data_IF_166865105424
#
_entry.id   IF_166865105424
#
_cell.length_a   1.000
_cell.length_b   1.000
_cell.length_c   1.000
_cell.angle_alpha   90.00
_cell.angle_beta   90.00
_cell.angle_gamma   90.00
#
_symmetry.space_group_name_H-M   'P 1'
#
loop_
_entity.id
_entity.type
_entity.pdbx_description
1 polymer ?
#
# COMPACT_ATOMS: atom_id res chain seq x y z
N UNK A 1 10.41 -7.50 -4.06
CA UNK A 1 9.43 -7.65 -3.48
C UNK A 1 9.78 -8.65 -1.92
N UNK A 2 8.66 -7.56 -0.72
CA UNK A 2 8.35 -8.39 0.21
C UNK A 2 7.32 -8.85 0.02
N UNK A 3 7.84 -9.92 0.74
CA UNK A 3 6.12 -10.82 0.90
C UNK A 3 5.54 -10.84 2.19
N UNK A 4 4.41 -9.59 2.39
CA UNK A 4 3.48 -10.28 3.43
C UNK A 4 2.67 -11.28 3.46
N UNK A 5 2.38 -12.24 4.62
CA UNK A 5 1.34 -13.15 4.76
C UNK A 5 -0.05 -13.08 3.88
N UNK A 6 -0.05 -14.16 3.50
CA UNK A 6 -1.20 -14.49 2.64
C UNK A 6 -1.54 -13.88 1.12
N UNK A 7 -0.24 -13.49 0.65
CA UNK A 7 -0.65 -13.12 -0.90
C UNK A 7 -0.57 -11.35 -1.15
N UNK A 8 0.13 -10.61 0.43
CA UNK A 8 -0.45 -9.30 0.14
C UNK A 8 1.23 -8.85 -0.22
N UNK A 9 1.44 -8.10 -0.39
CA UNK A 9 2.24 -6.78 -0.95
C UNK A 9 2.67 -5.76 -0.71
N UNK A 10 3.42 -5.08 -0.37
CA UNK A 10 3.55 -3.39 -0.15
C UNK A 10 4.31 -3.28 -1.82
N UNK A 11 3.54 -2.15 -2.64
CA UNK A 11 3.95 -1.53 -3.69
C UNK A 11 4.90 -0.48 -3.23
N UNK A 12 6.37 -0.64 -3.52
CA UNK A 12 7.00 0.43 -2.69
C UNK A 12 7.99 1.58 -3.93
N UNK A 13 7.94 2.61 -3.36
CA UNK A 13 8.93 3.44 -4.71
C UNK A 13 10.15 3.61 -4.28
N UNK A 14 11.34 3.09 -5.32
CA UNK A 14 12.64 2.67 -5.46
C UNK A 14 13.66 3.62 -4.88
N UNK A 15 13.06 5.03 -5.46
CA UNK A 15 13.54 6.08 -4.93
C UNK A 15 13.64 6.71 -3.56
N UNK A 16 12.65 6.25 -3.00
CA UNK A 16 12.90 6.80 -1.58
C UNK A 16 12.01 6.04 -0.78
N UNK A 17 11.42 4.43 -0.89
CA UNK A 17 10.98 3.38 -0.06
C UNK A 17 9.74 4.20 0.48
N UNK A 18 8.97 5.04 0.22
CA UNK A 18 7.70 4.97 0.36
C UNK A 18 6.93 4.13 0.16
N UNK A 19 5.61 4.06 0.70
CA UNK A 19 4.75 2.83 -0.56
C UNK A 19 3.54 3.23 -0.58
N UNK A 20 3.05 2.90 -1.62
CA UNK A 20 1.62 2.72 -2.15
C UNK A 20 0.55 2.29 -1.28
N UNK A 21 -0.34 3.46 -0.61
CA UNK A 21 -1.63 3.19 0.22
C UNK A 21 -2.64 4.31 0.01
N UNK A 22 -4.08 3.72 0.13
CA UNK A 22 -5.07 4.47 0.15
C UNK A 22 -5.49 5.66 1.32
N UNK A 23 -5.31 6.89 1.07
CA UNK A 23 -5.36 8.05 1.61
C UNK A 23 -6.91 7.59 2.41
N UNK A 24 -6.23 7.97 3.80
CA UNK A 24 -7.18 7.96 5.14
C UNK A 24 -7.81 6.32 4.89
N UNK A 25 -7.43 5.54 4.91
CA UNK A 25 -7.97 4.16 4.04
C UNK A 25 -9.30 4.15 3.70
N UNK A 26 -9.22 4.96 3.05
CA UNK A 26 -10.88 4.79 2.58
C UNK A 26 -11.04 3.75 1.43
N UNK A 27 -13.02 3.20 1.71
CA UNK A 27 -13.55 2.69 1.24
C UNK A 27 -14.33 2.66 0.14
N UNK A 28 -13.86 4.08 -0.13
CA UNK A 28 -15.08 4.56 -1.11
C UNK A 28 -14.37 4.68 -2.47
N UNK A 29 -15.69 3.80 -3.21
CA UNK A 29 -15.05 4.25 -4.46
C UNK A 29 -14.59 5.41 -5.12
N UNK A 30 -13.49 4.79 -6.36
CA UNK A 30 -12.46 6.49 -6.39
C UNK A 30 -11.59 6.66 -5.31
N UNK A 31 -11.50 6.32 -3.81
CA UNK A 31 -10.56 6.54 -3.46
C UNK A 31 -9.22 7.03 -3.83
N UNK A 32 -8.74 8.10 -3.28
CA UNK A 32 -7.52 8.18 -3.88
C UNK A 32 -6.48 7.43 -3.39
N UNK A 33 -5.78 7.23 -4.20
CA UNK A 33 -4.34 6.79 -3.48
C UNK A 33 -2.71 7.59 -3.56
N UNK A 34 -2.13 7.23 -2.65
CA UNK A 34 -1.15 8.12 -1.94
C UNK A 34 0.60 7.16 -1.42
N UNK A 35 1.31 8.15 -1.87
CA UNK A 35 2.39 7.35 -1.34
C UNK A 35 2.96 8.22 0.25
N UNK A 36 2.78 7.59 1.13
CA UNK A 36 3.41 7.86 2.55
C UNK A 36 4.56 6.78 3.10
N UNK A 37 4.86 7.06 3.91
CA UNK A 37 6.01 6.59 4.76
C UNK A 37 5.25 5.17 5.11
N UNK A 38 6.08 4.18 4.90
CA UNK A 38 5.35 2.61 5.67
C UNK A 38 5.25 2.87 7.16
N UNK A 39 4.58 2.87 7.65
CA UNK A 39 4.07 2.29 9.10
C UNK A 39 3.27 1.64 9.41
N UNK A 40 2.96 0.31 8.41
CA UNK A 40 2.55 -0.83 8.84
C UNK A 40 1.32 -1.15 8.80
N UNK A 41 0.39 -0.29 8.28
CA UNK A 41 -0.50 -0.46 8.16
C UNK A 41 -1.49 -1.30 7.12
N UNK A 42 -2.47 -1.21 6.97
CA UNK A 42 -3.14 -2.46 6.36
C UNK A 42 -3.58 -1.82 4.82
N UNK A 43 -4.01 -0.25 4.78
CA UNK A 43 -4.33 0.26 3.38
C UNK A 43 -3.06 0.27 2.73
N UNK A 44 -1.47 -0.17 2.89
CA UNK A 44 -0.37 -0.51 2.47
C UNK A 44 -0.71 -1.70 1.60
N UNK A 45 -1.24 -2.18 2.18
CA UNK A 45 -1.16 -3.75 1.69
C UNK A 45 -2.21 -4.32 -0.04
N UNK A 46 -1.58 -4.60 -0.89
CA UNK A 46 -1.88 -4.88 -2.11
C UNK A 46 -1.83 -6.33 -2.77
N UNK A 47 -2.98 -7.05 -3.25
CA UNK A 47 -3.28 -8.50 -4.25
C UNK A 47 -3.36 -7.85 -5.08
N UNK A 48 -2.65 -8.46 -6.20
CA UNK A 48 -3.03 -9.13 -7.89
C UNK A 48 -3.13 -10.20 -7.57
N UNK A 49 -4.88 -10.03 -8.79
CA UNK A 49 -5.51 -11.14 -9.04
C UNK A 49 -5.99 -11.33 -10.85
#
# INVERSE_FOLDING_TARGET
MRYGSAGYFRIRNANGGRVLGVLNASTAQGAQLVQGDDNGADDHLWRFV
#
